data_IF_625413142589
#
_entry.id   IF_625413142589
#
_cell.length_a   1.000
_cell.length_b   1.000
_cell.length_c   1.000
_cell.angle_alpha   90.00
_cell.angle_beta   90.00
_cell.angle_gamma   90.00
#
_symmetry.space_group_name_H-M   'P 1'
#
loop_
_entity.id
_entity.type
_entity.pdbx_description
1 polymer ?
#
# COMPACT_ATOMS: atom_id res chain seq x y z
N UNK A 1 32.05 21.78 14.15
CA UNK A 1 32.93 20.61 13.84
C UNK A 1 31.50 19.70 12.91
N UNK A 2 31.79 19.79 11.62
CA UNK A 2 31.03 19.39 10.76
C UNK A 2 30.79 17.61 10.94
N UNK A 3 30.07 17.39 11.17
CA UNK A 3 30.17 15.34 11.41
C UNK A 3 29.54 15.07 9.65
N UNK A 4 30.90 15.04 8.90
CA UNK A 4 30.54 14.32 7.70
C UNK A 4 29.62 13.31 7.75
N UNK A 5 28.74 13.02 7.73
CA UNK A 5 27.77 11.79 7.32
C UNK A 5 28.17 11.05 6.26
N UNK A 6 28.49 9.87 7.45
CA UNK A 6 29.25 8.56 6.39
C UNK A 6 28.19 8.02 5.77
N UNK A 7 28.05 8.22 3.99
CA UNK A 7 26.86 7.57 3.47
C UNK A 7 27.09 6.32 3.49
N UNK A 8 28.10 5.48 4.14
CA UNK A 8 28.23 3.69 4.08
C UNK A 8 27.27 3.71 5.27
N UNK A 9 27.41 4.06 6.22
CA UNK A 9 26.93 3.97 7.77
C UNK A 9 24.98 4.52 7.50
N UNK A 10 24.99 5.20 6.54
CA UNK A 10 23.57 5.50 6.58
C UNK A 10 22.90 4.74 5.32
N UNK A 11 23.74 4.12 4.71
CA UNK A 11 22.97 3.08 3.69
C UNK A 11 22.86 1.60 4.46
N UNK A 12 23.77 1.63 5.43
CA UNK A 12 23.77 0.37 6.50
C UNK A 12 22.51 0.15 7.24
N UNK A 13 22.27 1.81 7.87
CA UNK A 13 21.29 1.21 8.46
C UNK A 13 20.13 1.64 8.11
N UNK A 14 20.14 2.08 6.80
CA UNK A 14 18.81 2.16 6.08
C UNK A 14 18.09 0.33 5.91
N UNK A 15 19.31 -0.17 5.58
CA UNK A 15 19.09 -1.45 5.00
C UNK A 15 19.32 -2.57 6.11
N UNK A 16 19.61 -1.61 7.48
CA UNK A 16 19.45 -2.77 9.10
C UNK A 16 18.74 -2.52 9.67
N UNK A 17 17.81 -1.32 9.44
CA UNK A 17 16.94 -1.12 9.78
C UNK A 17 15.80 -1.93 10.02
N UNK A 18 14.58 -2.14 11.22
CA UNK A 18 13.23 -3.20 11.24
C UNK A 18 12.76 -3.25 9.88
N UNK A 19 13.45 -3.98 8.80
CA UNK A 19 12.89 -4.32 7.35
C UNK A 19 12.83 -3.12 7.31
N UNK A 20 13.92 -3.06 5.64
CA UNK A 20 13.87 -1.85 4.81
C UNK A 20 12.51 -1.23 4.62
N UNK A 21 11.98 -0.02 5.08
CA UNK A 21 10.90 0.75 4.96
C UNK A 21 10.60 0.64 3.02
N UNK A 22 9.25 0.76 2.38
CA UNK A 22 9.42 0.76 1.10
C UNK A 22 10.04 2.35 0.79
N UNK A 23 10.82 2.46 -0.16
CA UNK A 23 11.59 4.12 -0.24
C UNK A 23 10.29 4.98 -1.15
N UNK A 24 10.15 5.98 -1.07
CA UNK A 24 9.33 6.49 -1.77
C UNK A 24 10.13 7.12 -2.71
N UNK A 25 9.16 7.32 -4.55
CA UNK A 25 9.71 7.40 -5.20
C UNK A 25 10.63 8.57 -6.09
N UNK A 26 10.60 9.88 -4.93
CA UNK A 26 11.47 11.05 -4.80
C UNK A 26 12.71 10.76 -3.90
N UNK A 27 13.09 9.17 -3.54
CA UNK A 27 14.37 9.37 -2.46
C UNK A 27 15.76 9.40 -3.07
N UNK A 28 16.39 9.66 -2.60
CA UNK A 28 17.89 10.14 -3.75
C UNK A 28 18.30 8.26 -4.06
N UNK A 29 18.44 7.52 -3.16
CA UNK A 29 18.31 5.77 -3.28
C UNK A 29 17.33 5.28 -4.30
N UNK A 30 16.25 5.50 -4.60
CA UNK A 30 15.40 5.05 -5.55
C UNK A 30 16.21 5.03 -6.96
N UNK A 31 15.99 3.98 -7.60
CA UNK A 31 16.29 4.02 -8.89
C UNK A 31 15.20 3.15 -9.67
N UNK A 32 14.73 3.67 -10.92
CA UNK A 32 13.66 2.89 -11.47
C UNK A 32 14.63 1.85 -12.02
N UNK A 33 14.01 0.39 -11.93
CA UNK A 33 14.55 -1.02 -12.72
C UNK A 33 14.45 -0.57 -14.08
N UNK A 34 13.43 -0.30 -14.64
CA UNK A 34 12.54 -0.30 -15.87
C UNK A 34 12.30 1.16 -16.45
N UNK A 35 13.16 1.79 -16.84
CA UNK A 35 13.29 3.17 -17.34
C UNK A 35 12.67 3.25 -18.51
N UNK A 36 11.71 3.29 -19.15
CA UNK A 36 11.25 4.06 -20.58
C UNK A 36 10.00 3.80 -20.70
N UNK A 37 9.65 2.64 -21.73
CA UNK A 37 8.37 2.52 -22.43
C UNK A 37 7.38 1.86 -21.53
N UNK A 38 5.78 2.37 -21.75
CA UNK A 38 4.99 1.87 -20.80
C UNK A 38 4.77 0.26 -21.39
N UNK A 39 4.89 -0.37 -22.40
CA UNK A 39 5.15 -1.87 -22.67
C UNK A 39 6.35 -3.00 -22.02
N UNK A 40 7.31 -2.00 -21.57
CA UNK A 40 8.62 -2.71 -19.74
C UNK A 40 8.18 -2.38 -19.29
N UNK A 41 7.60 -1.75 -18.65
CA UNK A 41 7.08 -1.20 -16.89
C UNK A 41 5.49 -1.36 -16.78
N UNK A 42 5.89 -2.59 -15.61
CA UNK A 42 4.78 -3.31 -15.52
C UNK A 42 3.67 -1.82 -14.33
N UNK A 43 4.13 -1.17 -14.05
CA UNK A 43 3.95 -0.24 -13.17
C UNK A 43 3.05 1.06 -14.17
N UNK A 44 3.69 1.31 -15.25
CA UNK A 44 3.14 2.37 -15.86
C UNK A 44 2.10 1.53 -16.63
N UNK A 45 2.18 0.07 -17.11
CA UNK A 45 0.88 -0.61 -17.58
C UNK A 45 0.07 -0.36 -16.60
N UNK A 46 0.20 -0.84 -15.47
CA UNK A 46 -1.21 -0.59 -14.60
C UNK A 46 -1.30 0.29 -13.98
N UNK A 47 -0.70 1.38 -13.73
CA UNK A 47 -1.39 2.76 -14.25
C UNK A 47 -2.63 3.34 -15.61
N UNK A 48 -1.43 2.82 -16.63
CA UNK A 48 -2.35 3.39 -17.88
C UNK A 48 -3.93 2.57 -17.95
N UNK A 49 -4.05 0.99 -17.29
CA UNK A 49 -5.37 0.49 -17.21
C UNK A 49 -6.16 0.67 -16.48
N UNK A 50 -5.45 1.20 -15.04
CA UNK A 50 -6.08 2.07 -14.16
C UNK A 50 -6.99 3.07 -14.60
N UNK A 51 -6.69 4.32 -15.24
CA UNK A 51 -6.72 5.52 -16.24
C UNK A 51 -7.80 5.23 -16.79
N UNK A 52 -7.47 4.29 -17.91
CA UNK A 52 -8.43 3.86 -18.66
C UNK A 52 -9.75 3.27 -17.91
N UNK A 53 -9.38 2.63 -17.41
CA UNK A 53 -10.77 1.56 -16.49
C UNK A 53 -12.00 2.53 -16.58
N UNK A 54 -12.92 2.25 -16.73
CA UNK A 54 -14.09 2.70 -16.82
C UNK A 54 -15.08 2.07 -15.45
N UNK A 55 -14.64 1.01 -14.62
CA UNK A 55 -14.95 -0.06 -14.13
C UNK A 55 -14.52 -0.69 -12.88
N UNK A 56 -14.85 -1.01 -12.24
CA UNK A 56 -14.27 -1.85 -10.93
C UNK A 56 -13.46 -2.64 -11.32
N UNK A 57 -12.08 -2.99 -10.57
CA UNK A 57 -10.69 -4.06 -11.27
C UNK A 57 -10.18 -4.63 -10.22
N UNK A 58 -9.26 -6.10 -10.32
CA UNK A 58 -8.94 -6.03 -8.95
C UNK A 58 -7.75 -6.77 -10.18
N UNK A 59 -6.39 -6.23 -9.57
CA UNK A 59 -5.00 -6.31 -10.23
C UNK A 59 -4.34 -7.06 -9.09
N UNK A 60 -3.46 -8.20 -9.75
CA UNK A 60 -2.49 -8.56 -8.36
C UNK A 60 -0.86 -8.73 -9.02
N UNK A 61 -0.53 -7.64 -8.42
CA UNK A 61 1.28 -7.75 -8.28
C UNK A 61 1.70 -8.29 -7.11
N UNK A 62 2.78 -9.27 -8.37
CA UNK A 62 3.00 -10.83 -7.35
C UNK A 62 4.88 -10.70 -7.51
N UNK A 63 5.88 -11.17 -7.08
CA UNK A 63 6.76 -11.22 -6.99
C UNK A 63 7.47 -11.45 -5.46
N UNK A 64 8.78 -12.39 -5.51
CA UNK A 64 9.39 -12.41 -4.21
C UNK A 64 9.72 -11.43 -3.41
N UNK A 65 9.91 -11.72 -2.26
CA UNK A 65 9.93 -10.85 -1.19
C UNK A 65 11.40 -10.15 -1.30
N UNK A 66 11.38 -8.44 -1.24
CA UNK A 66 12.79 -8.06 -1.37
C UNK A 66 13.11 -7.24 -2.86
N UNK A 67 11.97 -7.57 -3.71
CA UNK A 67 11.61 -7.06 -4.87
C UNK A 67 11.44 -5.87 -5.49
N UNK A 68 11.13 -4.92 -4.59
CA UNK A 68 10.80 -3.34 -4.54
C UNK A 68 9.02 -3.50 -4.73
N UNK A 69 8.63 -4.51 -4.23
CA UNK A 69 6.77 -4.36 -5.06
C UNK A 69 6.39 -3.00 -4.14
N UNK A 70 6.74 -3.03 -2.85
CA UNK A 70 5.91 -1.62 -1.90
C UNK A 70 6.22 -0.65 -2.34
N UNK A 71 7.51 0.06 -3.17
CA UNK A 71 8.23 1.21 -3.55
C UNK A 71 7.44 1.19 -5.13
N UNK A 72 7.10 0.20 -5.90
CA UNK A 72 6.78 0.18 -6.76
C UNK A 72 4.97 0.76 -6.73
N UNK A 73 4.50 -0.07 -5.66
CA UNK A 73 3.25 1.15 -5.29
C UNK A 73 3.26 2.00 -4.76
N UNK A 74 3.74 2.45 -4.18
CA UNK A 74 4.20 4.15 -3.49
C UNK A 74 3.97 4.79 -5.19
N UNK A 75 5.17 4.30 -6.20
CA UNK A 75 5.66 5.11 -7.17
C UNK A 75 3.68 4.72 -8.39
N UNK A 76 3.06 3.92 -8.16
CA UNK A 76 2.02 3.54 -8.76
C UNK A 76 0.79 4.40 -7.82
N UNK A 77 1.17 5.07 -6.48
CA UNK A 77 0.19 5.93 -6.27
C UNK A 77 0.56 7.28 -6.37
N UNK A 78 1.63 7.75 -6.26
CA UNK A 78 1.92 8.96 -6.83
C UNK A 78 1.93 9.08 -8.45
N UNK A 79 1.95 8.01 -9.25
CA UNK A 79 1.28 8.22 -10.96
C UNK A 79 -0.50 8.53 -11.16
N UNK A 80 -0.95 7.85 -10.01
CA UNK A 80 -2.62 7.93 -10.25
C UNK A 80 -3.11 9.46 -9.28
N UNK A 81 -2.44 9.53 -8.25
CA UNK A 81 -2.59 10.96 -7.72
C UNK A 81 -2.34 11.79 -8.09
N UNK A 82 -1.07 11.85 -9.05
CA UNK A 82 -0.47 13.17 -9.89
C UNK A 82 -1.16 12.97 -11.40
N UNK A 83 -1.00 12.13 -11.73
CA UNK A 83 -2.21 12.09 -13.35
C UNK A 83 -3.35 12.09 -13.64
N UNK A 84 -3.81 11.34 -12.65
CA UNK A 84 -5.22 10.65 -12.86
C UNK A 84 -6.24 11.41 -11.91
N UNK A 85 -5.55 12.53 -10.81
CA UNK A 85 -6.02 12.78 -9.88
C UNK A 85 -7.44 11.90 -8.95
N UNK A 86 -6.74 10.51 -8.96
CA UNK A 86 -7.28 9.43 -8.08
C UNK A 86 -7.19 9.52 -6.82
N UNK A 87 -7.30 9.04 -5.93
CA UNK A 87 -7.35 9.03 -4.11
C UNK A 87 -6.89 7.65 -4.21
N UNK A 88 -5.77 7.39 -3.67
CA UNK A 88 -5.33 6.12 -3.60
C UNK A 88 -5.06 5.79 -2.09
N UNK A 89 -5.34 4.61 -1.08
CA UNK A 89 -4.79 4.39 0.13
C UNK A 89 -4.31 3.19 -0.38
N UNK A 90 -2.84 3.50 0.63
CA UNK A 90 -1.74 2.04 0.57
C UNK A 90 -1.96 1.78 2.09
N UNK A 91 -2.54 0.13 2.23
CA UNK A 91 -2.76 -0.32 3.41
C UNK A 91 -1.86 -1.84 3.56
N UNK A 92 -1.20 -1.72 4.82
CA UNK A 92 -0.23 -3.14 4.87
C UNK A 92 -0.97 -3.94 5.93
N UNK A 93 -1.56 -5.21 4.87
CA UNK A 93 -2.79 -5.76 5.40
C UNK A 93 -2.04 -6.81 7.05
N UNK A 94 -0.56 -6.55 6.90
CA UNK A 94 -0.01 -7.60 8.39
C UNK A 94 -0.10 -6.59 9.60
N UNK A 95 -0.35 -5.38 9.07
CA UNK A 95 -0.89 -4.80 10.46
C UNK A 95 -2.49 -4.78 11.11
N UNK A 96 -2.77 -5.68 10.78
CA UNK A 96 -4.40 -5.47 11.20
C UNK A 96 -4.76 -7.46 11.22
N UNK A 97 -3.87 -8.31 10.69
CA UNK A 97 -4.34 -9.78 10.35
C UNK A 97 -3.38 -10.11 11.62
N UNK A 98 -3.68 -11.32 12.41
CA UNK A 98 -3.33 -12.27 13.21
C UNK A 98 -2.61 -13.61 12.84
N UNK A 99 -1.41 -13.35 12.57
CA UNK A 99 -0.71 -14.45 11.14
C UNK A 99 -0.62 -15.60 12.05
N UNK A 100 -0.56 -15.84 13.99
CA UNK A 100 -0.86 -16.96 13.86
C UNK A 100 -2.09 -18.15 14.13
N UNK A 101 -2.69 -17.49 13.62
CA UNK A 101 -3.88 -18.33 13.25
C UNK A 101 -4.16 -19.29 11.60
N UNK A 102 -4.38 -19.96 11.21
CA UNK A 102 -5.33 -19.93 10.03
C UNK A 102 -6.86 -18.70 9.81
N UNK A 103 -6.55 -17.78 8.55
CA UNK A 103 -7.10 -16.96 8.39
C UNK A 103 -8.48 -17.35 7.48
N UNK A 104 -9.53 -16.86 8.66
CA UNK A 104 -10.78 -17.06 7.70
C UNK A 104 -11.40 -16.17 6.62
N UNK A 105 -12.19 -16.03 5.61
CA UNK A 105 -12.44 -14.97 4.63
C UNK A 105 -13.16 -13.90 6.06
N UNK A 106 -14.26 -14.37 6.48
CA UNK A 106 -14.30 -12.93 7.27
C UNK A 106 -13.54 -11.95 8.41
N UNK A 107 -12.43 -12.80 8.86
CA UNK A 107 -11.59 -11.87 9.52
C UNK A 107 -10.77 -11.05 8.08
N UNK A 108 -10.01 -11.93 7.57
CA UNK A 108 -9.88 -10.56 5.95
C UNK A 108 -10.30 -9.97 5.79
N UNK A 109 -12.06 -9.83 5.71
CA UNK A 109 -12.88 -8.97 5.15
C UNK A 109 -13.04 -8.07 6.27
N UNK A 110 -13.31 -8.18 7.52
CA UNK A 110 -13.05 -7.19 8.47
C UNK A 110 -11.97 -6.53 8.64
N UNK A 111 -10.94 -7.05 8.69
CA UNK A 111 -9.42 -6.59 9.07
C UNK A 111 -9.24 -5.51 7.18
N UNK A 112 -9.47 -5.71 5.91
CA UNK A 112 -9.20 -4.93 5.44
C UNK A 112 -10.57 -3.55 5.76
N UNK A 113 -11.76 -4.15 5.93
CA UNK A 113 -12.68 -2.89 6.25
C UNK A 113 -12.41 -2.04 7.22
N UNK A 114 -11.40 -2.59 8.73
CA UNK A 114 -10.53 -1.66 9.18
C UNK A 114 -9.01 -0.74 8.66
N UNK A 115 -8.93 -1.97 8.41
CA UNK A 115 -7.54 -0.80 7.47
C UNK A 115 -7.86 0.47 6.24
N UNK A 116 -9.07 0.26 5.75
CA UNK A 116 -9.69 1.34 4.78
C UNK A 116 -10.05 2.10 5.71
N UNK A 117 -10.78 1.88 6.41
CA UNK A 117 -11.54 2.93 7.20
C UNK A 117 -10.70 3.85 8.15
N UNK A 118 -9.33 3.17 8.41
CA UNK A 118 -8.55 4.19 9.75
C UNK A 118 -7.67 4.95 8.34
N UNK A 119 -7.30 4.25 7.58
CA UNK A 119 -6.61 5.19 6.18
C UNK A 119 -7.62 6.34 5.58
N UNK A 120 -8.55 5.91 5.55
CA UNK A 120 -9.82 6.83 5.30
C UNK A 120 -9.93 8.25 6.11
N UNK A 121 -10.15 7.90 7.32
CA UNK A 121 -9.71 8.54 8.40
C UNK A 121 -8.15 9.26 9.06
N UNK A 122 -7.33 9.05 8.55
CA UNK A 122 -6.14 9.50 8.40
C UNK A 122 -5.84 10.75 7.62
N UNK A 123 -6.08 10.14 6.54
CA UNK A 123 -6.62 11.43 5.34
C UNK A 123 -7.08 12.33 5.45
N UNK A 124 -8.92 12.36 5.37
CA UNK A 124 -9.66 13.45 5.99
C UNK A 124 -9.83 13.76 6.89
N UNK A 125 -9.45 13.58 8.39
CA UNK A 125 -9.56 13.62 9.39
C UNK A 125 -11.29 13.51 9.99
N UNK A 126 -11.85 12.65 9.32
CA UNK A 126 -13.60 12.39 9.15
C UNK A 126 -13.21 10.46 9.89
N UNK A 127 -13.81 10.63 10.78
CA UNK A 127 -13.99 9.56 11.34
C UNK A 127 -15.59 8.87 10.66
N UNK A 128 -14.57 8.04 9.50
CA UNK A 128 -14.88 7.00 8.49
C UNK A 128 -15.88 5.85 8.84
N UNK A 129 -15.58 5.44 10.01
CA UNK A 129 -16.56 4.23 10.35
C UNK A 129 -16.90 4.95 12.01
N UNK A 130 -18.71 5.35 11.94
CA UNK A 130 -19.21 5.53 13.36
C UNK A 130 -19.39 4.17 13.72
N UNK A 131 -19.21 3.93 15.29
CA UNK A 131 -19.68 2.87 16.15
C UNK A 131 -21.10 2.40 15.46
N UNK A 132 -21.72 2.60 15.15
CA UNK A 132 -23.12 2.23 14.91
C UNK A 132 -22.53 1.08 13.33
N UNK A 133 -21.93 1.87 13.05
CA UNK A 133 -21.53 0.65 11.23
C UNK A 133 -20.70 -0.26 11.70
N UNK A 134 -19.93 -0.28 12.70
CA UNK A 134 -18.87 -1.62 13.40
C UNK A 134 -20.14 -2.46 13.82
N UNK A 135 -21.19 -2.34 14.82
CA UNK A 135 -22.24 -2.86 15.31
C UNK A 135 -23.26 -3.97 14.14
N UNK A 136 -23.21 -2.84 13.08
CA UNK A 136 -24.17 -3.68 11.53
C UNK A 136 -22.83 -4.45 11.17
N UNK A 137 -21.99 -4.26 10.58
CA UNK A 137 -20.90 -5.05 10.09
C UNK A 137 -20.78 -6.71 10.86
N UNK A 138 -20.60 -6.33 12.31
CA UNK A 138 -20.40 -7.32 13.13
C UNK A 138 -21.94 -8.65 12.74
N UNK A 139 -22.59 -7.42 13.46
CA UNK A 139 -23.97 -7.98 13.44
C UNK A 139 -24.13 -9.02 12.01
N UNK A 140 -23.67 -8.07 10.77
CA UNK A 140 -23.77 -8.95 9.18
C UNK A 140 -22.90 -10.35 9.46
N UNK A 141 -21.73 -10.30 9.98
CA UNK A 141 -20.93 -11.27 9.63
C UNK A 141 -21.15 -12.21 10.82
N UNK A 142 -21.80 -12.57 12.20
CA UNK A 142 -21.86 -13.45 13.05
C UNK A 142 -23.15 -13.42 13.11
N UNK A 143 -24.40 -12.99 11.74
CA UNK A 143 -25.98 -13.99 11.48
C UNK A 143 -25.78 -15.25 10.72
N UNK A 144 -25.11 -15.29 10.09
CA UNK A 144 -24.36 -16.34 9.26
C UNK A 144 -24.28 -17.42 10.00
N UNK A 145 -24.79 -18.08 10.80
CA UNK A 145 -25.56 -19.65 11.63
C UNK A 145 -26.89 -20.24 11.69
#
# INVERSE_FOLDING_TARGET
MTTTADPLRDLYQSLSGKGAEPLEPDHPYYVPILEGTPEKDPILMLWQRLDWSESESVNLLTGFRGNGKSTELRRLKQLLETNSGAKVFLVNMLDFLLMTKPLELSDFVLSLMTALGQAVEQDTGLRALTHGYWERLQNFLTSEV
#
